data_IF_400418665419
#
_entry.id   IF_400418665419
#
_cell.length_a   1.000
_cell.length_b   1.000
_cell.length_c   1.000
_cell.angle_alpha   90.00
_cell.angle_beta   90.00
_cell.angle_gamma   90.00
#
_symmetry.space_group_name_H-M   'P 1'
#
loop_
_entity.id
_entity.type
_entity.pdbx_description
1 polymer ?
#
# COMPACT_ATOMS: atom_id res chain seq x y z
N UNK A 1 -25.46 -51.32 -7.51
CA UNK A 1 -26.20 -50.16 -7.59
C UNK A 1 -24.71 -49.48 -7.20
N UNK A 2 -24.69 -48.09 -8.16
CA UNK A 2 -23.69 -46.74 -8.51
C UNK A 2 -23.72 -46.54 -7.59
N UNK A 3 -22.75 -46.27 -6.28
CA UNK A 3 -22.58 -44.87 -5.67
C UNK A 3 -21.56 -44.26 -6.50
N UNK A 4 -22.37 -43.43 -7.28
CA UNK A 4 -21.83 -41.88 -7.79
C UNK A 4 -21.64 -41.02 -6.11
N UNK A 5 -20.40 -40.94 -5.88
CA UNK A 5 -19.63 -40.41 -5.01
C UNK A 5 -19.48 -38.87 -5.42
N UNK A 6 -20.52 -38.10 -5.17
CA UNK A 6 -20.49 -36.62 -5.55
C UNK A 6 -18.86 -36.08 -4.94
N UNK A 7 -18.16 -36.10 -5.68
CA UNK A 7 -17.11 -35.01 -5.96
C UNK A 7 -17.78 -33.75 -5.02
N UNK A 8 -17.95 -33.48 -4.20
CA UNK A 8 -18.02 -31.76 -3.57
C UNK A 8 -16.48 -31.08 -4.00
N UNK A 9 -16.57 -30.42 -4.83
CA UNK A 9 -16.02 -29.77 -4.94
C UNK A 9 -14.97 -29.14 -3.75
N UNK A 10 -13.60 -29.80 -3.76
CA UNK A 10 -12.45 -29.58 -2.97
C UNK A 10 -12.22 -27.92 -2.92
N UNK A 11 -12.78 -26.83 -2.42
CA UNK A 11 -12.66 -25.37 -2.59
C UNK A 11 -10.94 -25.91 -2.68
N UNK A 12 -10.68 -25.02 -3.86
CA UNK A 12 -9.29 -24.76 -4.11
C UNK A 12 -8.77 -23.49 -2.81
N UNK A 13 -7.74 -24.02 -2.17
CA UNK A 13 -7.73 -23.14 -0.40
C UNK A 13 -6.91 -22.08 -0.73
N UNK A 14 -5.95 -22.14 -1.84
CA UNK A 14 -5.36 -21.13 -2.57
C UNK A 14 -6.10 -20.15 -3.23
N UNK A 15 -7.35 -20.41 -3.48
CA UNK A 15 -8.12 -19.38 -4.69
C UNK A 15 -9.15 -18.37 -3.45
N UNK A 16 -9.51 -19.36 -2.63
CA UNK A 16 -10.19 -18.76 -1.34
C UNK A 16 -9.67 -17.85 -0.66
N UNK A 17 -8.24 -18.14 -0.07
CA UNK A 17 -6.99 -17.11 0.39
C UNK A 17 -7.11 -15.70 -0.36
N UNK A 18 -6.31 -16.15 -1.42
CA UNK A 18 -6.69 -14.72 -2.41
C UNK A 18 -7.91 -14.28 -2.61
N UNK A 19 -9.25 -14.71 -2.49
CA UNK A 19 -10.78 -13.94 -2.80
C UNK A 19 -10.75 -13.61 -1.23
N UNK A 20 -10.14 -13.96 0.07
CA UNK A 20 -9.99 -13.51 1.46
C UNK A 20 -9.42 -12.48 1.20
N UNK A 21 -8.20 -12.52 0.96
CA UNK A 21 -7.25 -11.03 0.83
C UNK A 21 -7.46 -9.48 0.34
N UNK A 22 -8.21 -9.98 -1.09
CA UNK A 22 -8.91 -8.92 -1.99
C UNK A 22 -10.05 -8.27 -1.30
N UNK A 23 -11.08 -9.18 -0.54
CA UNK A 23 -11.89 -8.44 0.21
C UNK A 23 -11.59 -7.39 1.00
N UNK A 24 -10.55 -8.54 1.76
CA UNK A 24 -9.64 -7.26 2.56
C UNK A 24 -9.18 -6.10 2.92
N UNK A 25 -8.61 -6.52 1.78
CA UNK A 25 -7.53 -4.91 0.35
C UNK A 25 -8.82 -4.08 0.59
N UNK A 26 -10.05 -4.43 -0.26
CA UNK A 26 -11.23 -4.05 -0.71
C UNK A 26 -11.69 -2.65 0.86
N UNK A 27 -11.68 -3.32 1.93
CA UNK A 27 -12.51 -3.44 3.11
C UNK A 27 -11.82 -2.06 3.81
N UNK A 28 -10.60 -2.58 3.75
CA UNK A 28 -9.21 -1.65 4.41
C UNK A 28 -9.39 -0.59 3.30
N UNK A 29 -8.89 -0.48 1.93
CA UNK A 29 -8.95 0.91 1.30
C UNK A 29 -10.58 1.75 1.37
N UNK A 30 -11.78 1.44 1.98
CA UNK A 30 -13.02 1.73 1.92
C UNK A 30 -12.99 2.48 3.41
N UNK A 31 -12.14 1.67 4.11
CA UNK A 31 -12.18 2.37 5.83
C UNK A 31 -11.23 3.26 6.05
N UNK A 32 -9.99 3.16 5.80
CA UNK A 32 -8.81 3.82 5.48
C UNK A 32 -9.35 5.39 5.00
N UNK A 33 -9.20 4.91 3.38
CA UNK A 33 -9.99 6.44 2.44
C UNK A 33 -11.05 7.19 2.68
N UNK A 34 -11.92 6.61 3.73
CA UNK A 34 -13.12 7.38 3.91
C UNK A 34 -12.54 7.81 5.22
N UNK A 35 -11.46 7.94 5.89
CA UNK A 35 -11.04 8.37 7.31
C UNK A 35 -10.21 9.76 6.64
N UNK A 36 -9.28 9.33 5.80
CA UNK A 36 -8.27 10.13 5.26
C UNK A 36 -9.03 11.07 3.83
N UNK A 37 -9.83 10.95 3.89
CA UNK A 37 -11.32 11.63 2.69
C UNK A 37 -10.91 13.40 3.38
N UNK A 38 -11.18 13.37 4.67
CA UNK A 38 -11.52 14.75 5.23
C UNK A 38 -9.86 15.66 5.57
N UNK A 39 -8.93 15.53 5.27
CA UNK A 39 -7.67 15.95 4.65
C UNK A 39 -7.40 15.56 2.99
N UNK A 40 -8.35 15.48 2.77
CA UNK A 40 -8.33 15.31 1.11
C UNK A 40 -7.61 14.00 0.47
N UNK A 41 -7.39 13.45 1.05
CA UNK A 41 -6.18 12.11 1.02
C UNK A 41 -6.83 10.72 0.24
N UNK A 42 -6.63 9.98 -0.61
CA UNK A 42 -6.63 8.83 -0.72
C UNK A 42 -5.91 8.22 0.10
N UNK A 43 -6.24 6.75 0.01
CA UNK A 43 -5.45 5.48 1.26
C UNK A 43 -3.75 4.97 -0.21
N UNK A 44 -3.85 5.29 -1.33
CA UNK A 44 -3.38 5.02 -1.99
C UNK A 44 -2.16 6.11 -2.22
N UNK A 45 -2.72 7.74 -2.30
CA UNK A 45 -1.95 8.89 -2.01
C UNK A 45 -1.35 8.99 -0.93
N UNK A 46 -1.95 8.50 0.33
CA UNK A 46 -1.03 8.41 1.79
C UNK A 46 -0.46 7.41 1.55
N UNK A 47 -0.08 6.43 0.69
CA UNK A 47 1.00 5.71 0.83
C UNK A 47 2.04 5.89 0.47
N UNK A 48 1.79 6.41 -1.06
CA UNK A 48 2.43 6.90 -2.26
C UNK A 48 3.54 8.11 -1.13
N UNK A 49 2.80 9.23 -0.42
CA UNK A 49 3.53 10.28 0.45
C UNK A 49 4.44 9.62 1.62
N UNK A 50 4.03 8.35 2.30
CA UNK A 50 4.59 7.81 2.95
C UNK A 50 5.66 7.32 3.00
N UNK A 51 6.01 6.50 1.51
CA UNK A 51 6.48 5.92 0.87
C UNK A 51 8.03 6.70 0.76
N UNK A 52 7.70 8.54 -0.12
CA UNK A 52 8.00 8.98 -0.74
C UNK A 52 9.44 9.57 0.52
N UNK A 53 8.56 9.74 1.69
CA UNK A 53 8.75 10.82 2.76
C UNK A 53 9.78 9.78 3.69
N UNK A 54 9.66 8.83 3.81
CA UNK A 54 10.58 7.04 4.35
C UNK A 54 12.28 7.77 4.06
N UNK A 55 11.83 8.04 2.45
CA UNK A 55 13.60 8.02 2.05
C UNK A 55 14.17 9.93 1.70
N UNK A 56 15.57 10.25 2.27
CA UNK A 56 15.82 11.61 2.51
C UNK A 56 16.04 12.42 1.20
N UNK A 57 16.09 11.40 0.29
CA UNK A 57 16.84 12.06 -1.31
C UNK A 57 15.53 11.80 -2.52
N UNK A 58 14.55 11.66 -1.48
CA UNK A 58 13.59 11.06 -2.54
C UNK A 58 13.76 9.71 -3.31
N UNK A 59 12.63 9.55 -4.05
CA UNK A 59 12.68 8.52 -4.75
C UNK A 59 11.81 8.60 -6.65
N UNK A 60 13.41 7.77 -6.70
CA UNK A 60 12.73 7.53 -8.50
C UNK A 60 11.71 6.76 -8.62
N UNK A 61 11.14 7.29 -10.11
CA UNK A 61 9.66 6.52 -10.79
C UNK A 61 10.44 5.37 -10.82
N UNK A 62 10.94 4.68 -10.92
CA UNK A 62 11.27 3.32 -11.15
C UNK A 62 11.01 2.59 -9.86
N UNK A 63 11.73 2.76 -8.69
CA UNK A 63 11.96 2.71 -7.63
C UNK A 63 10.23 2.66 -6.80
N UNK A 64 9.89 3.69 -7.01
CA UNK A 64 8.05 3.96 -6.51
C UNK A 64 7.02 3.31 -6.73
N UNK A 65 7.29 3.37 -8.48
CA UNK A 65 6.42 1.99 -9.18
C UNK A 65 6.35 0.96 -8.76
N UNK A 66 7.53 0.43 -8.29
CA UNK A 66 7.80 -1.11 -7.60
C UNK A 66 7.46 -1.06 -6.22
N UNK A 67 7.23 -0.10 -5.04
CA UNK A 67 7.14 -0.18 -3.94
C UNK A 67 5.66 0.28 -4.25
N UNK A 68 5.17 0.52 -4.93
CA UNK A 68 3.89 0.45 -5.44
C UNK A 68 2.76 -0.46 -5.87
N UNK A 69 3.72 -1.46 -5.91
CA UNK A 69 3.16 -2.17 -7.40
C UNK A 69 3.08 -1.85 -8.69
N UNK A 70 3.12 -0.46 -9.46
CA UNK A 70 2.49 0.14 -10.37
C UNK A 70 3.12 0.08 -11.50
N UNK A 71 2.90 0.66 -12.74
CA UNK A 71 3.83 0.54 -13.55
C UNK A 71 4.28 1.88 -13.78
N UNK A 72 5.63 2.37 -14.46
CA UNK A 72 5.84 4.08 -14.47
C UNK A 72 4.90 5.07 -14.27
N UNK A 73 4.25 4.36 -16.43
CA UNK A 73 3.58 5.68 -16.37
C UNK A 73 2.25 5.67 -15.39
N UNK A 74 1.58 4.78 -15.10
CA UNK A 74 0.77 4.83 -13.74
C UNK A 74 1.45 5.83 -12.76
N UNK A 75 2.71 5.35 -12.39
CA UNK A 75 3.36 6.29 -11.15
C UNK A 75 3.24 7.60 -11.21
N UNK A 76 4.13 8.16 -12.79
CA UNK A 76 3.77 9.45 -13.16
C UNK A 76 2.32 10.35 -13.17
N UNK A 77 1.56 9.55 -13.53
CA UNK A 77 0.42 10.02 -13.65
C UNK A 77 -0.57 10.36 -12.40
N UNK A 78 -0.23 9.42 -11.40
CA UNK A 78 -0.82 9.04 -10.14
C UNK A 78 -0.21 10.12 -8.98
N UNK A 79 1.53 10.23 -9.59
CA UNK A 79 2.01 11.81 -8.50
C UNK A 79 1.74 12.99 -9.19
N UNK A 80 1.31 12.90 -10.43
CA UNK A 80 1.27 14.38 -11.21
C UNK A 80 0.31 15.11 -10.42
N UNK A 81 -0.83 15.02 -10.02
CA UNK A 81 -2.03 15.77 -8.73
C UNK A 81 -1.43 15.69 -7.73
N UNK A 82 -0.60 15.09 -7.11
CA UNK A 82 0.21 15.83 -5.63
C UNK A 82 1.17 16.58 -5.75
N UNK A 83 2.01 16.71 -7.03
CA UNK A 83 2.64 17.78 -7.45
C UNK A 83 1.71 18.58 -7.89
N UNK A 84 0.93 19.38 -8.41
CA UNK A 84 -0.06 20.30 -8.85
C UNK A 84 0.09 21.06 -7.15
N UNK A 85 -0.80 19.76 -6.38
CA UNK A 85 -1.26 20.47 -4.82
C UNK A 85 -0.23 20.77 -3.99
N UNK A 86 0.95 20.66 -4.54
CA UNK A 86 2.42 21.61 -3.73
C UNK A 86 2.63 20.23 -2.51
N UNK A 87 2.26 19.29 -2.36
CA UNK A 87 2.70 18.19 -1.86
C UNK A 87 3.65 17.34 -1.92
N UNK A 88 4.25 16.76 -3.57
CA UNK A 88 5.14 16.57 -3.99
C UNK A 88 5.76 17.62 -4.70
N UNK A 89 7.51 17.56 -5.15
CA UNK A 89 8.01 18.38 -6.27
C UNK A 89 8.69 17.40 -6.39
N UNK A 90 9.12 17.61 -7.95
CA UNK A 90 9.82 16.59 -9.10
C UNK A 90 11.46 17.20 -9.02
N UNK A 91 12.18 16.57 -9.05
CA UNK A 91 13.84 17.20 -8.97
C UNK A 91 14.29 17.01 -10.30
N UNK A 92 15.30 17.62 -10.91
CA UNK A 92 15.89 17.79 -12.03
C UNK A 92 16.37 15.88 -12.38
N UNK A 93 16.76 15.71 -11.66
CA UNK A 93 17.53 13.88 -11.25
C UNK A 93 16.34 13.14 -11.50
N UNK A 94 15.27 13.67 -11.45
CA UNK A 94 13.75 13.07 -11.45
C UNK A 94 13.19 12.00 -10.83
N UNK A 95 13.81 12.32 -9.55
CA UNK A 95 12.85 11.69 -8.09
C UNK A 95 11.92 12.64 -7.51
N UNK A 96 11.03 11.98 -6.56
CA UNK A 96 9.35 12.82 -5.98
C UNK A 96 10.46 13.21 -4.82
N UNK A 97 10.06 14.05 -4.29
CA UNK A 97 10.36 14.03 -2.95
C UNK A 97 9.03 15.06 -2.15
N UNK A 98 8.69 14.72 -0.79
CA UNK A 98 7.65 15.48 -0.12
C UNK A 98 8.49 17.45 -0.16
N UNK A 99 7.23 18.12 0.00
CA UNK A 99 7.33 19.43 0.21
C UNK A 99 7.37 20.04 1.80
N UNK A 100 7.67 20.76 2.41
CA UNK A 100 6.89 21.10 4.27
C UNK A 100 5.46 20.59 4.32
N UNK A 101 4.74 21.37 3.10
CA UNK A 101 3.39 20.94 3.13
C UNK A 101 2.94 19.06 2.98
N UNK A 102 3.72 18.85 1.88
CA UNK A 102 3.97 17.13 2.05
C UNK A 102 3.99 16.68 3.41
N UNK A 103 4.86 16.81 3.62
CA UNK A 103 5.31 16.35 4.97
C UNK A 103 4.04 16.63 6.01
N UNK A 104 3.94 17.91 6.62
CA UNK A 104 2.92 17.98 7.34
C UNK A 104 1.49 17.19 7.50
N UNK A 105 1.21 17.37 6.13
CA UNK A 105 -0.26 16.45 5.35
C UNK A 105 0.02 14.70 5.82
N UNK A 106 1.34 14.23 5.63
CA UNK A 106 1.67 13.00 6.33
C UNK A 106 1.60 12.75 7.71
N UNK A 107 2.19 13.67 8.62
CA UNK A 107 2.36 13.39 9.67
C UNK A 107 0.68 13.51 10.26
N UNK A 108 -0.20 14.14 9.87
CA UNK A 108 -1.48 14.51 10.12
C UNK A 108 -2.27 13.72 8.99
N UNK A 109 -2.34 12.90 8.40
CA UNK A 109 -2.44 11.73 7.74
C UNK A 109 -2.58 10.07 8.54
N UNK A 110 -1.08 10.37 9.17
CA UNK A 110 -0.28 8.86 10.04
C UNK A 110 -1.83 8.64 10.64
N UNK A 111 -1.57 10.06 11.76
CA UNK A 111 -2.97 9.31 13.28
C UNK A 111 -4.08 9.17 12.77
N UNK A 112 -4.70 9.52 11.74
CA UNK A 112 -5.95 9.45 11.26
C UNK A 112 -6.24 7.78 10.67
N UNK A 113 -5.10 7.45 9.70
CA UNK A 113 -4.84 5.89 9.10
C UNK A 113 -4.96 5.15 10.07
N UNK A 114 -3.97 5.58 11.60
CA UNK A 114 -3.53 4.64 12.29
C UNK A 114 -4.86 4.44 13.28
N UNK A 115 -6.03 5.05 13.47
CA UNK A 115 -6.83 5.09 14.26
C UNK A 115 -8.31 3.93 13.38
N UNK A 116 -7.97 5.02 11.95
CA UNK A 116 -9.05 4.00 11.12
C UNK A 116 -8.51 2.56 10.97
N UNK A 117 -7.43 2.25 10.97
CA UNK A 117 -6.66 0.62 10.76
C UNK A 117 -7.08 -0.43 12.28
N UNK A 118 -6.74 0.69 13.37
CA UNK A 118 -6.97 -0.12 14.56
C UNK A 118 -8.45 -1.03 14.92
N UNK A 119 -9.66 0.23 14.48
CA UNK A 119 -11.00 0.14 14.51
C UNK A 119 -10.96 -1.10 13.41
N UNK A 120 -10.40 -1.19 11.99
CA UNK A 120 -10.75 -2.11 11.26
C UNK A 120 -10.67 -3.93 11.95
N UNK A 121 -9.19 -3.55 12.21
CA UNK A 121 -8.89 -4.97 12.96
C UNK A 121 -9.33 -5.44 13.75
N UNK A 122 -9.47 -4.37 14.92
CA UNK A 122 -10.99 -5.00 16.04
C UNK A 122 -11.73 -5.55 15.20
N UNK A 123 -12.34 -4.64 14.12
CA UNK A 123 -13.96 -5.35 13.99
C UNK A 123 -13.34 -6.80 12.85
N UNK A 124 -12.58 -6.63 12.23
CA UNK A 124 -12.13 -8.06 12.16
C UNK A 124 -11.75 -9.40 12.53
N UNK A 125 -11.26 -8.81 14.06
CA UNK A 125 -10.83 -9.87 14.27
C UNK A 125 -9.00 -10.32 14.64
N UNK A 126 -7.95 -9.70 13.14
CA UNK A 126 -7.00 -9.78 13.00
C UNK A 126 -6.30 -9.59 13.59
N UNK A 127 -5.16 -10.08 13.98
CA UNK A 127 -4.38 -9.19 14.26
C UNK A 127 -3.13 -8.75 14.02
N UNK A 128 -2.96 -7.26 13.95
CA UNK A 128 -2.13 -6.64 13.16
C UNK A 128 -0.73 -7.07 12.57
N UNK A 129 -0.07 -7.77 14.02
CA UNK A 129 1.71 -8.08 14.63
C UNK A 129 1.63 -9.85 13.49
N UNK A 130 0.19 -10.27 13.41
CA UNK A 130 -0.03 -11.64 13.05
C UNK A 130 -0.27 -11.27 11.62
N UNK A 131 -0.79 -10.29 10.81
CA UNK A 131 -0.65 -10.14 9.48
C UNK A 131 0.86 -9.31 9.12
N UNK A 132 1.16 -8.71 9.56
CA UNK A 132 2.63 -8.44 9.55
C UNK A 132 4.33 -9.09 9.47
N UNK A 133 3.49 -10.38 10.32
CA UNK A 133 4.56 -11.75 10.45
C UNK A 133 4.40 -12.04 9.30
N UNK A 134 3.37 -12.56 8.76
CA UNK A 134 2.62 -13.61 7.59
C UNK A 134 2.55 -12.95 6.13
N UNK A 135 2.81 -11.64 5.88
CA UNK A 135 2.97 -10.78 4.72
C UNK A 135 4.49 -10.46 4.75
N UNK A 136 5.17 -9.61 5.72
CA UNK A 136 5.85 -8.99 6.05
C UNK A 136 7.49 -9.94 5.88
N UNK A 137 7.51 -11.11 5.87
CA UNK A 137 8.49 -12.25 5.71
C UNK A 137 9.39 -12.23 4.24
N UNK A 138 8.27 -11.87 3.31
CA UNK A 138 8.76 -12.03 1.97
C UNK A 138 9.47 -10.68 1.77
N UNK A 139 9.56 -9.73 2.40
CA UNK A 139 10.18 -8.22 1.66
C UNK A 139 11.55 -8.21 2.21
N UNK A 140 12.01 -8.45 3.41
CA UNK A 140 13.41 -8.91 4.11
C UNK A 140 14.22 -9.24 2.89
N UNK A 141 13.77 -10.89 2.17
CA UNK A 141 14.48 -11.47 1.42
C UNK A 141 15.57 -10.96 0.20
N UNK A 142 14.73 -10.08 -0.21
CA UNK A 142 14.96 -9.02 -1.84
C UNK A 142 16.26 -8.24 -1.45
N UNK A 143 16.71 -8.07 -0.36
CA UNK A 143 17.98 -6.98 -0.33
C UNK A 143 19.20 -7.47 -0.05
N UNK A 144 19.37 -8.39 -1.36
CA UNK A 144 20.98 -9.12 -1.35
C UNK A 144 21.03 -9.57 -2.78
N UNK A 145 21.46 -8.84 -3.53
CA UNK A 145 22.25 -9.20 -4.93
C UNK A 145 22.85 -8.45 -5.96
N UNK A 146 23.36 -7.46 -5.88
CA UNK A 146 23.87 -6.80 -6.75
C UNK A 146 25.53 -7.12 -6.83
N UNK A 147 25.33 -7.94 -8.40
CA UNK A 147 27.12 -8.36 -8.64
C UNK A 147 27.85 -7.01 -8.43
N UNK A 148 28.94 -7.63 -7.89
CA UNK A 148 30.08 -7.04 -7.62
C UNK A 148 30.73 -6.86 -8.82
N UNK A 149 31.62 -6.49 -9.78
CA UNK A 149 32.66 -6.32 -11.02
C UNK A 149 32.40 -6.62 -11.96
#
# INVERSE_FOLDING_TARGET
MSEETIAGSAVEPSLEAALALAAATSSLDTAIGTALSRVGLSFADFRRLRIIGAQSQGLTREDLAEAMGETRSETIRSSGPLVKLGWLFRQESGEFVLTDSGRHLVDQAEGIAEKAAERWFTNSGLSPTGVVASVGSDRSAHTHTGPGQ
#
